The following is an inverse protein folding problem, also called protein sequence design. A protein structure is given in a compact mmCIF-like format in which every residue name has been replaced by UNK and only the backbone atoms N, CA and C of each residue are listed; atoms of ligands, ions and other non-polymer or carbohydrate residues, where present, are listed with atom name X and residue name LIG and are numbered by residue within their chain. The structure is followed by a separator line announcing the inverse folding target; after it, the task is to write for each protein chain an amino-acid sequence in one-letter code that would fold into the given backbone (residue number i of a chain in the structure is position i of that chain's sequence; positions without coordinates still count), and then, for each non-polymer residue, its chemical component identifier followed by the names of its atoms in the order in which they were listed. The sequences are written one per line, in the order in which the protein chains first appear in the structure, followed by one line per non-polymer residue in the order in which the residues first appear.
data_IF_072725831202
#
_entry.id   IF_072725831202
#
_cell.length_a   1.000
_cell.length_b   1.000
_cell.length_c   1.000
_cell.angle_alpha   90.00
_cell.angle_beta   90.00
_cell.angle_gamma   90.00
#
_symmetry.space_group_name_H-M   'P 1'
#
loop_
_entity.id
_entity.type
_entity.pdbx_description
1 polymer ?
#
# COMPACT_ATOMS: atom_id res chain seq x y z
N UNK A 1 32.69 -16.66 2.48
CA UNK A 1 31.82 -16.18 1.05
C UNK A 1 32.58 -16.23 -0.05
N UNK A 2 31.89 -17.14 -1.44
CA UNK A 2 33.01 -17.66 -1.95
C UNK A 2 33.39 -16.41 -3.63
N UNK A 3 32.23 -15.29 -3.59
CA UNK A 3 33.00 -14.39 -3.52
C UNK A 3 33.49 -12.84 -2.07
N UNK A 4 34.51 -12.08 -2.54
CA UNK A 4 34.78 -11.34 -1.54
C UNK A 4 33.50 -9.96 -1.82
N UNK A 5 33.36 -9.22 -0.78
CA UNK A 5 32.66 -8.26 -1.08
C UNK A 5 33.39 -7.17 -1.97
N UNK A 6 32.84 -6.11 -2.48
CA UNK A 6 33.59 -5.38 -3.38
C UNK A 6 33.57 -3.72 -2.19
N UNK A 7 33.60 -4.16 -1.01
CA UNK A 7 33.42 -2.81 0.20
C UNK A 7 34.18 -3.79 1.23
N UNK A 8 35.01 -2.66 2.09
CA UNK A 8 35.49 -3.04 3.41
C UNK A 8 34.72 -2.98 4.50
N UNK A 9 33.58 -2.21 4.58
CA UNK A 9 33.15 -1.83 5.54
C UNK A 9 31.29 -1.63 4.93
N UNK A 10 30.13 -2.28 5.98
CA UNK A 10 28.85 -1.89 5.95
C UNK A 10 28.54 -1.10 7.31
N UNK A 11 28.39 0.50 7.36
CA UNK A 11 27.66 1.16 8.15
C UNK A 11 26.34 0.81 8.39
N UNK A 12 25.42 0.79 9.17
CA UNK A 12 23.88 0.56 8.81
C UNK A 12 23.30 1.93 10.43
N UNK A 13 23.00 2.76 9.88
CA UNK A 13 22.45 4.01 11.06
C UNK A 13 21.09 3.80 10.38
N UNK A 14 20.48 3.70 12.18
CA UNK A 14 19.06 3.93 12.13
C UNK A 14 18.74 5.83 12.69
N UNK A 15 18.06 5.98 11.76
CA UNK A 15 17.84 8.06 11.60
C UNK A 15 16.01 7.63 11.88
N UNK A 16 15.83 8.09 12.86
CA UNK A 16 14.34 8.24 12.95
C UNK A 16 13.59 9.74 12.54
N UNK A 17 14.49 10.78 12.08
CA UNK A 17 14.15 11.58 11.87
C UNK A 17 13.94 11.96 10.14
N UNK A 18 13.39 11.87 9.61
CA UNK A 18 13.36 11.78 8.00
C UNK A 18 14.03 12.81 7.64
N UNK A 19 13.75 14.42 7.78
CA UNK A 19 14.83 15.96 7.41
C UNK A 19 16.13 15.37 7.19
N UNK A 20 16.29 14.62 8.62
CA UNK A 20 18.06 14.49 8.48
C UNK A 20 18.44 13.37 7.60
N UNK A 21 17.84 12.54 7.64
CA UNK A 21 18.24 11.57 6.32
C UNK A 21 18.34 11.84 4.85
N UNK A 22 17.52 12.90 4.75
CA UNK A 22 17.46 13.67 3.22
C UNK A 22 18.89 14.34 3.00
N UNK A 23 19.01 15.25 4.63
CA UNK A 23 20.42 16.22 4.80
C UNK A 23 21.45 15.04 4.30
N UNK A 24 21.65 14.01 4.67
CA UNK A 24 22.62 13.33 5.09
C UNK A 24 22.85 12.71 3.61
N UNK A 25 21.81 11.90 3.22
CA UNK A 25 21.89 11.69 1.71
C UNK A 25 22.30 12.96 0.51
N UNK A 26 22.27 13.78 0.50
CA UNK A 26 22.53 15.08 -0.06
C UNK A 26 23.77 15.41 0.02
N UNK A 27 24.34 15.40 1.56
CA UNK A 27 25.64 15.76 1.46
C UNK A 27 26.80 14.64 1.62
N UNK A 28 26.26 13.43 0.89
CA UNK A 28 27.15 12.45 0.74
C UNK A 28 27.48 11.88 1.85
N UNK A 29 26.85 11.72 3.19
CA UNK A 29 27.19 11.34 4.74
C UNK A 29 26.41 9.69 4.55
N UNK A 30 25.71 9.77 3.46
CA UNK A 30 24.68 8.67 3.45
C UNK A 30 24.94 8.33 1.95
N UNK A 31 25.31 7.03 1.85
CA UNK A 31 25.22 6.37 0.30
C UNK A 31 24.29 5.50 -0.05
N UNK A 32 23.79 5.00 1.12
CA UNK A 32 21.88 4.46 0.52
C UNK A 32 20.92 4.16 1.16
N UNK A 33 19.84 4.91 0.98
CA UNK A 33 18.86 4.74 1.27
C UNK A 33 17.77 3.48 0.97
N UNK A 34 17.51 2.79 2.24
CA UNK A 34 16.95 1.74 1.96
C UNK A 34 15.15 1.40 1.81
N UNK A 35 14.89 2.28 2.94
CA UNK A 35 13.46 2.61 2.87
C UNK A 35 13.02 3.84 3.41
N UNK A 36 12.07 4.79 2.55
CA UNK A 36 11.65 6.00 2.48
C UNK A 36 10.34 6.13 2.87
N UNK A 37 9.91 6.26 4.44
CA UNK A 37 8.34 6.20 4.68
C UNK A 37 7.49 7.60 4.36
N UNK A 38 8.41 8.54 3.95
CA UNK A 38 7.95 9.65 3.41
C UNK A 38 7.49 9.95 2.16
N UNK A 39 6.99 11.35 1.47
CA UNK A 39 6.82 11.73 0.13
C UNK A 39 7.48 10.96 -0.95
N UNK A 40 7.21 10.37 -2.02
CA UNK A 40 8.32 9.47 -3.05
C UNK A 40 8.67 10.88 -3.93
N UNK A 41 7.74 11.75 -3.87
CA UNK A 41 7.95 13.25 -5.30
C UNK A 41 9.04 13.99 -4.63
N UNK A 42 9.61 13.61 -3.29
CA UNK A 42 10.54 14.67 -2.83
C UNK A 42 11.61 13.73 -2.95
N UNK A 43 11.96 12.25 -3.65
CA UNK A 43 12.95 11.77 -3.79
C UNK A 43 13.29 11.86 -5.43
N UNK A 44 12.16 11.98 -5.97
CA UNK A 44 12.35 12.28 -7.44
C UNK A 44 12.60 13.67 -7.46
N UNK A 45 12.42 14.63 -6.70
CA UNK A 45 12.84 15.89 -7.06
C UNK A 45 14.61 16.24 -6.59
N UNK A 46 14.93 15.53 -5.90
CA UNK A 46 16.32 15.52 -5.16
C UNK A 46 17.27 14.58 -5.82
N UNK A 47 16.46 13.62 -6.89
CA UNK A 47 17.64 12.73 -7.72
C UNK A 47 17.55 13.54 -8.84
N UNK A 48 16.26 13.95 -9.18
CA UNK A 48 16.67 14.94 -10.56
C UNK A 48 17.56 16.24 -10.73
N UNK A 49 17.92 17.07 -9.12
CA UNK A 49 18.78 18.19 -8.99
C UNK A 49 19.93 17.69 -8.51
N UNK A 50 20.46 16.50 -7.89
CA UNK A 50 21.61 16.19 -7.65
C UNK A 50 22.14 14.94 -8.51
N UNK A 51 23.08 15.18 -9.36
CA UNK A 51 23.79 14.39 -10.35
C UNK A 51 24.31 12.88 -9.98
N UNK A 52 24.77 12.81 -8.83
CA UNK A 52 24.78 12.11 -7.74
C UNK A 52 24.32 11.26 -7.26
N UNK A 53 23.13 11.44 -6.89
CA UNK A 53 22.30 10.13 -6.40
C UNK A 53 21.35 9.71 -7.91
N UNK A 54 21.28 8.49 -8.05
CA UNK A 54 20.38 7.40 -8.69
C UNK A 54 19.12 6.87 -7.49
N UNK A 55 17.69 7.53 -8.29
CA UNK A 55 16.88 7.28 -7.55
C UNK A 55 16.36 5.87 -8.25
N UNK A 56 16.46 4.13 -7.80
CA UNK A 56 15.81 3.01 -8.03
C UNK A 56 14.32 2.98 -7.35
N UNK A 57 13.70 2.66 -8.24
CA UNK A 57 11.98 2.08 -7.64
C UNK A 57 11.82 0.61 -8.90
N UNK A 58 11.16 -0.06 -7.76
CA UNK A 58 10.92 -1.29 -8.57
C UNK A 58 9.48 -1.75 -7.64
N UNK A 59 8.83 -2.55 -8.18
CA UNK A 59 7.53 -3.09 -7.51
C UNK A 59 8.04 -4.04 -6.46
N UNK A 60 7.32 -3.66 -5.29
CA UNK A 60 7.49 -4.65 -4.15
C UNK A 60 7.41 -5.78 -4.20
N UNK A 61 7.87 -6.94 -3.59
CA UNK A 61 7.16 -8.35 -3.69
C UNK A 61 6.36 -8.36 -2.27
N UNK A 62 5.89 -7.45 -1.61
CA UNK A 62 5.05 -7.07 -0.39
C UNK A 62 3.69 -6.43 -0.99
N UNK A 63 2.87 -6.58 -0.29
CA UNK A 63 1.50 -5.54 -0.55
C UNK A 63 1.34 -4.25 0.94
N UNK A 64 0.64 -4.05 0.92
CA UNK A 64 -0.47 -3.32 1.93
C UNK A 64 -1.77 -3.48 1.59
N UNK A 65 -2.20 -3.68 3.18
CA UNK A 65 -3.88 -4.21 2.99
C UNK A 65 -4.70 -3.59 3.92
N UNK A 66 -5.97 -3.93 4.48
CA UNK A 66 -6.53 -3.47 5.04
C UNK A 66 -6.63 -5.32 5.98
N UNK A 67 -6.58 -5.16 6.71
CA UNK A 67 -6.55 -6.84 8.00
C UNK A 67 -8.03 -6.66 8.65
N UNK A 68 -8.96 -7.81 8.44
CA UNK A 68 -10.32 -7.18 9.33
C UNK A 68 -10.10 -8.15 10.15
N UNK A 69 -10.46 -8.19 11.78
CA UNK A 69 -10.34 -8.90 12.80
C UNK A 69 -12.00 -9.66 12.75
N UNK A 70 -11.84 -10.70 11.89
CA UNK A 70 -12.93 -11.42 11.82
C UNK A 70 -13.61 -12.28 13.05
N UNK A 71 -13.19 -12.64 14.13
CA UNK A 71 -13.76 -12.60 15.25
C UNK A 71 -14.82 -12.11 16.18
N UNK A 72 -15.17 -10.55 15.06
CA UNK A 72 -16.09 -9.74 15.89
C UNK A 72 -16.98 -9.33 15.33
N UNK A 73 -18.59 -9.32 15.13
CA UNK A 73 -19.12 -8.26 14.22
C UNK A 73 -18.78 -7.04 13.95
N UNK A 74 -18.86 -6.47 13.29
CA UNK A 74 -19.66 -7.07 11.88
C UNK A 74 -18.55 -7.60 10.42
N UNK A 75 -17.54 -7.71 11.49
CA UNK A 75 -15.73 -8.14 10.33
C UNK A 75 -16.18 -9.70 9.89
N UNK A 76 -16.82 -9.96 10.87
CA UNK A 76 -17.05 -11.87 10.36
C UNK A 76 -17.85 -12.31 9.63
N UNK A 77 -18.73 -10.89 9.44
CA UNK A 77 -19.81 -11.22 8.07
C UNK A 77 -18.59 -11.09 6.63
N UNK A 78 -18.74 -12.00 5.77
CA UNK A 78 -18.34 -12.02 4.48
C UNK A 78 -18.60 -10.97 3.63
N UNK A 79 -19.69 -10.62 3.41
CA UNK A 79 -21.17 -9.69 3.38
C UNK A 79 -20.39 -8.11 3.37
N UNK A 80 -20.18 -7.87 4.33
CA UNK A 80 -19.78 -6.63 5.15
C UNK A 80 -18.16 -6.32 4.86
N UNK A 81 -17.09 -7.24 4.90
CA UNK A 81 -15.94 -7.03 4.37
C UNK A 81 -16.53 -6.58 2.65
N UNK A 82 -16.73 -7.76 1.67
CA UNK A 82 -16.95 -7.31 0.41
C UNK A 82 -17.60 -5.98 -0.30
N UNK A 83 -18.39 -5.53 0.63
CA UNK A 83 -19.08 -3.99 0.49
C UNK A 83 -17.96 -3.07 1.03
N UNK A 84 -16.94 -3.62 2.55
CA UNK A 84 -16.50 -2.38 2.37
C UNK A 84 -14.87 -2.35 1.31
N UNK A 85 -14.63 -3.08 0.79
CA UNK A 85 -13.82 -3.78 -0.29
C UNK A 85 -14.07 -1.94 -1.34
N UNK A 86 -15.85 -2.70 -1.29
CA UNK A 86 -16.36 -1.52 -2.64
C UNK A 86 -16.22 -0.10 -2.71
N UNK A 87 -15.60 0.47 -1.09
CA UNK A 87 -16.12 1.96 -0.54
C UNK A 87 -14.39 2.16 -0.93
N UNK A 88 -13.43 1.19 -1.24
CA UNK A 88 -11.83 2.02 -1.11
C UNK A 88 -11.55 2.26 -2.65
N UNK A 89 -10.89 3.54 -3.26
CA UNK A 89 -10.79 3.93 -4.31
C UNK A 89 -9.32 3.96 -4.67
N UNK A 90 -9.17 2.97 -5.08
CA UNK A 90 -7.87 2.03 -5.18
C UNK A 90 -6.69 3.59 -6.25
N UNK A 91 -7.19 3.40 -6.92
CA UNK A 91 -6.55 4.20 -7.81
C UNK A 91 -6.66 5.99 -7.76
N UNK A 92 -7.26 6.30 -7.17
CA UNK A 92 -7.10 7.47 -6.45
C UNK A 92 -6.19 7.60 -5.16
N UNK A 93 -6.23 6.57 -4.26
CA UNK A 93 -5.17 6.57 -2.98
C UNK A 93 -3.68 6.55 -3.91
N UNK A 94 -3.45 5.90 -5.13
CA UNK A 94 -2.63 5.73 -6.03
C UNK A 94 -1.90 6.97 -6.23
N UNK A 95 -2.84 7.54 -7.15
CA UNK A 95 -2.69 8.98 -7.41
C UNK A 95 -2.53 10.24 -6.62
N UNK A 96 -2.88 10.09 -5.83
CA UNK A 96 -3.07 11.43 -4.97
C UNK A 96 -2.08 11.16 -3.63
N UNK A 97 -2.15 9.69 -3.01
CA UNK A 97 -1.19 9.47 -1.64
C UNK A 97 0.11 8.79 -2.12
N UNK A 98 0.33 7.74 -2.97
CA UNK A 98 1.40 7.93 -3.28
C UNK A 98 2.09 8.51 -4.47
N UNK A 99 1.17 9.32 -5.04
CA UNK A 99 1.99 10.01 -6.26
C UNK A 99 2.36 9.10 -7.36
N UNK A 100 1.72 8.10 -7.83
CA UNK A 100 1.56 6.87 -8.61
C UNK A 100 3.05 6.14 -8.52
N UNK A 101 3.79 6.04 -7.26
CA UNK A 101 4.78 5.00 -7.42
C UNK A 101 4.09 4.30 -6.19
N UNK A 102 2.83 3.73 -5.77
CA UNK A 102 2.33 2.25 -6.30
C UNK A 102 1.78 1.63 -7.43
N UNK A 103 1.67 0.47 -7.30
CA UNK A 103 0.92 -0.44 -8.08
C UNK A 103 -0.41 -0.95 -7.25
N UNK A 104 -1.59 -1.45 -7.96
CA UNK A 104 -2.83 -1.87 -7.56
C UNK A 104 -2.48 -3.06 -7.25
N UNK A 105 -2.93 -2.98 -6.13
CA UNK A 105 -3.03 -4.91 -5.51
C UNK A 105 -4.35 -5.68 -5.79
N UNK A 106 -4.29 -6.39 -6.19
CA UNK A 106 -5.37 -7.68 -6.20
C UNK A 106 -5.71 -8.75 -5.91
N UNK A 107 -4.21 -9.38 -5.27
CA UNK A 107 -3.89 -10.12 -4.50
C UNK A 107 -2.74 -10.35 -3.77
N UNK A 108 -2.50 -12.03 -2.95
CA UNK A 108 -1.80 -11.82 -2.10
C UNK A 108 -0.27 -11.90 -2.40
N UNK A 109 -0.29 -12.21 -3.67
CA UNK A 109 1.05 -12.40 -4.17
C UNK A 109 1.53 -10.95 -5.06
N UNK A 110 2.27 -10.77 -5.16
CA UNK A 110 2.61 -9.27 -5.58
C UNK A 110 2.85 -9.80 -7.44
N UNK A 111 2.97 -8.40 -8.29
CA UNK A 111 2.65 -8.51 -9.46
C UNK A 111 4.31 -8.86 -9.78
N UNK A 112 5.35 -8.61 -8.95
CA UNK A 112 6.60 -8.49 -8.92
C UNK A 112 7.27 -10.33 -8.96
N UNK A 113 5.99 -11.02 -8.37
CA UNK A 113 6.70 -12.39 -8.15
C UNK A 113 5.44 -12.87 -9.51
N UNK A 114 5.73 -12.59 -10.60
CA UNK A 114 4.99 -13.62 -12.10
C UNK A 114 5.38 -14.72 -11.98
N UNK A 115 6.05 -15.90 -12.03
CA UNK A 115 5.77 -16.74 -11.58
C UNK A 115 4.98 -17.33 -10.64
N UNK A 116 4.77 -17.08 -10.00
CA UNK A 116 4.02 -17.70 -8.67
C UNK A 116 2.80 -16.82 -8.59
N UNK A 117 2.23 -15.71 -9.14
CA UNK A 117 0.82 -15.01 -9.72
C UNK A 117 0.19 -15.52 -10.14
N UNK A 118 -0.84 -16.62 -9.76
CA UNK A 118 -1.69 -17.28 -10.76
C UNK A 118 -2.79 -16.06 -9.80
N UNK A 119 -3.69 -15.31 -11.44
CA UNK A 119 -4.70 -14.21 -11.47
C UNK A 119 -5.49 -14.16 -12.70
N UNK A 120 -5.26 -15.45 -13.18
CA UNK A 120 -6.02 -15.38 -14.11
C UNK A 120 -7.90 -15.35 -14.24
N UNK A 121 -8.20 -15.64 -12.88
CA UNK A 121 -9.87 -15.05 -12.18
C UNK A 121 -10.04 -14.54 -10.92
N UNK A 122 -8.94 -14.40 -10.91
CA UNK A 122 -9.87 -12.89 -9.15
C UNK A 122 -10.97 -12.18 -9.50
N UNK A 123 -11.83 -12.13 -8.32
CA UNK A 123 -12.79 -11.36 -8.01
C UNK A 123 -12.09 -9.53 -7.83
N UNK A 124 -12.63 -9.14 -8.76
CA UNK A 124 -13.06 -7.68 -8.39
C UNK A 124 -13.80 -6.64 -7.65
N UNK A 125 -13.39 -5.96 -7.00
CA UNK A 125 -13.42 -4.73 -5.87
C UNK A 125 -13.70 -3.81 -6.58
N UNK A 126 -14.08 -3.29 -7.85
CA UNK A 126 -14.07 -2.03 -8.07
C UNK A 126 -15.15 -0.82 -7.37
N UNK A 127 -14.61 0.46 -7.20
CA UNK A 127 -15.04 1.24 -6.38
C UNK A 127 -16.67 1.96 -6.88
N UNK A 128 -17.67 1.17 -5.91
CA UNK A 128 -19.03 1.32 -5.97
C UNK A 128 -19.78 1.69 -4.98
N UNK A 129 -19.97 2.55 -4.65
CA UNK A 129 -20.89 2.80 -3.09
C UNK A 129 -22.12 2.32 -3.07
N UNK A 130 -23.04 1.94 -4.55
CA UNK A 130 -24.17 1.43 -4.40
C UNK A 130 -24.03 -0.17 -4.81
N UNK A 131 -23.29 -0.87 -5.08
CA UNK A 131 -23.09 -2.06 -5.44
C UNK A 131 -22.64 -2.33 -3.52
N UNK A 132 -21.73 -1.77 -3.00
CA UNK A 132 -22.23 -1.75 -1.54
C UNK A 132 -22.70 -1.69 -0.78
N UNK A 133 -23.69 -0.67 -0.70
CA UNK A 133 -25.11 -0.57 -0.40
C UNK A 133 -25.92 -1.50 -0.70
N UNK A 134 -26.04 -2.00 -1.70
CA UNK A 134 -27.00 -3.07 -2.33
C UNK A 134 -26.31 -4.92 -1.52
N UNK A 135 -25.24 -4.85 -1.38
CA UNK A 135 -24.82 -5.99 -0.50
C UNK A 135 -24.85 -6.30 0.41
N UNK A 136 -24.77 -4.90 1.41
CA UNK A 136 -25.18 -4.91 2.53
C UNK A 136 -26.47 -5.14 2.71
N UNK A 137 -27.43 -4.38 2.04
CA UNK A 137 -28.99 -4.24 2.45
C UNK A 137 -29.47 -5.96 2.09
N UNK A 138 -29.09 -7.04 0.97
CA UNK A 138 -28.71 -7.98 0.51
C UNK A 138 -28.36 -9.16 2.07
N UNK A 139 -27.39 -8.40 2.75
CA UNK A 139 -27.32 -9.27 4.00
C UNK A 139 -27.68 -8.77 5.19
N UNK A 140 -28.99 -8.06 4.91
CA UNK A 140 -29.64 -7.92 6.18
C UNK A 140 -29.70 -6.26 6.96
N UNK A 141 -28.21 -5.95 6.71
CA UNK A 141 -28.06 -4.60 7.26
C UNK A 141 -29.12 -3.35 6.61
N UNK A 142 -29.36 -2.46 7.57
CA UNK A 142 -30.18 -0.95 7.24
C UNK A 142 -29.39 -0.02 7.46
N UNK A 143 -29.99 0.80 6.91
CA UNK A 143 -29.71 2.75 7.47
C UNK A 143 -31.07 3.39 8.39
N UNK A 144 -30.34 4.25 9.34
CA UNK A 144 -31.37 4.63 10.09
C UNK A 144 -31.66 6.17 9.16
N UNK A 145 -32.27 7.22 9.51
CA UNK A 145 -32.93 8.36 8.98
C UNK A 145 -31.78 9.41 9.07
N UNK A 146 -30.75 9.16 9.93
CA UNK A 146 -29.53 9.86 9.42
C UNK A 146 -28.14 9.09 8.49
N UNK A 147 -28.60 8.32 8.19
CA UNK A 147 -28.14 7.45 6.86
C UNK A 147 -27.02 6.57 7.91
N UNK A 148 -26.83 6.46 9.19
CA UNK A 148 -25.65 5.20 9.96
C UNK A 148 -25.81 3.89 8.94
N UNK A 149 -25.32 2.98 9.11
CA UNK A 149 -25.88 1.90 9.04
C UNK A 149 -25.71 0.86 9.69
N UNK A 150 -27.00 0.35 10.23
CA UNK A 150 -27.38 -0.69 11.63
C UNK A 150 -26.96 -2.07 11.11
N UNK A 151 -27.23 -3.13 11.92
CA UNK A 151 -26.81 -4.47 12.13
C UNK A 151 -28.17 -4.79 11.34
N UNK A 152 -28.08 -6.28 11.03
CA UNK A 152 -29.25 -6.84 10.59
C UNK A 152 -29.55 -7.05 12.02
N UNK A 153 -31.16 -7.28 12.07
CA UNK A 153 -32.06 -7.63 13.03
C UNK A 153 -32.05 -9.01 13.50
N UNK A 154 -31.66 -9.83 14.66
CA UNK A 154 -31.49 -11.06 15.25
C UNK A 154 -33.08 -11.71 14.62
#
# INVERSE_FOLDING_TARGET
HWARPKVDTWIMNVLPNQEATLGQIQAGEMNFLWEWPGDPGVLQEIAAENEQLDLFSAVSIGFQYFAFNVRYAPFDDVNFRQAVAHTIPQQFIIDNIYNGFAAPADSFVSAALEYWRQCDDLPSYDFNIDGARELLANAGYSWDDDGRLQYPAE
#
